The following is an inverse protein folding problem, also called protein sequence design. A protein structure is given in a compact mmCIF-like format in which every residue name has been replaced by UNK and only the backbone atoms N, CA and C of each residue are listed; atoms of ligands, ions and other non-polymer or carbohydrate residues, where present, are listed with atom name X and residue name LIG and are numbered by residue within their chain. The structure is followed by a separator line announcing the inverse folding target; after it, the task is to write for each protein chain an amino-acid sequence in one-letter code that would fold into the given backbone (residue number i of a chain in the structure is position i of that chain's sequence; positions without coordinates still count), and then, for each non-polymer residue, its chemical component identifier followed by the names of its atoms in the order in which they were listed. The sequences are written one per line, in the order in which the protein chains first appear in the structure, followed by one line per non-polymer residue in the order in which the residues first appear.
data_IF_683981629995
#
_entry.id   IF_683981629995
#
_cell.length_a   1.000
_cell.length_b   1.000
_cell.length_c   1.000
_cell.angle_alpha   90.00
_cell.angle_beta   90.00
_cell.angle_gamma   90.00
#
_symmetry.space_group_name_H-M   'P 1'
#
loop_
_entity.id
_entity.type
_entity.pdbx_description
1 polymer ?
#
# COMPACT_ATOMS: atom_id res chain seq x y z
N UNK A 1 7.93 -56.09 -21.76
CA UNK A 1 8.27 -54.24 -21.63
C UNK A 1 7.30 -53.63 -21.62
N UNK A 2 6.81 -52.90 -20.61
CA UNK A 2 5.63 -52.10 -20.60
C UNK A 2 5.76 -51.06 -20.66
N UNK A 3 5.29 -50.46 -21.89
CA UNK A 3 6.11 -48.88 -22.25
C UNK A 3 4.64 -48.37 -21.60
N UNK A 4 5.27 -47.46 -20.30
CA UNK A 4 4.69 -46.62 -19.44
C UNK A 4 4.80 -45.52 -20.54
N UNK A 5 3.32 -45.28 -21.22
CA UNK A 5 3.60 -44.09 -21.92
C UNK A 5 2.95 -42.87 -21.05
N UNK A 6 4.22 -42.06 -20.81
CA UNK A 6 3.83 -40.95 -19.90
C UNK A 6 2.78 -39.81 -20.50
N UNK A 7 1.46 -39.49 -20.08
CA UNK A 7 0.95 -38.68 -20.77
C UNK A 7 1.70 -37.54 -21.21
N UNK A 8 1.65 -36.50 -21.99
CA UNK A 8 2.57 -35.36 -22.05
C UNK A 8 1.59 -34.48 -21.12
N UNK A 9 2.24 -33.98 -19.73
CA UNK A 9 1.55 -33.00 -19.23
C UNK A 9 0.85 -31.74 -20.35
N UNK A 10 -0.16 -31.14 -20.13
CA UNK A 10 -0.15 -29.95 -21.37
C UNK A 10 0.42 -28.78 -20.17
N UNK A 11 0.40 -27.83 -20.77
CA UNK A 11 0.42 -26.26 -20.58
C UNK A 11 -0.77 -26.28 -19.49
N UNK A 12 -1.85 -26.50 -19.94
CA UNK A 12 -3.29 -26.51 -19.25
C UNK A 12 -3.45 -26.99 -18.01
N UNK A 13 -3.06 -28.76 -18.16
CA UNK A 13 -2.80 -29.28 -17.10
C UNK A 13 -1.52 -28.89 -15.67
N UNK A 14 -0.56 -27.97 -16.28
CA UNK A 14 0.76 -27.66 -15.53
C UNK A 14 0.11 -26.54 -15.00
N UNK A 15 -0.65 -25.58 -15.41
CA UNK A 15 -1.41 -24.35 -15.07
C UNK A 15 -2.49 -24.62 -14.00
N UNK A 16 -3.23 -25.62 -14.10
CA UNK A 16 -4.14 -26.20 -12.91
C UNK A 16 -3.14 -26.62 -11.90
N UNK A 17 -2.55 -27.64 -12.14
CA UNK A 17 -1.35 -27.33 -10.73
C UNK A 17 -0.39 -26.32 -9.88
N UNK A 18 0.00 -25.52 -10.92
CA UNK A 18 0.25 -24.74 -10.32
C UNK A 18 -0.74 -22.99 -9.70
N UNK A 19 -1.71 -23.19 -9.98
CA UNK A 19 -2.90 -22.40 -9.13
C UNK A 19 -3.35 -23.18 -7.77
N UNK A 20 -2.49 -24.61 -7.47
CA UNK A 20 -2.87 -25.13 -6.59
C UNK A 20 -1.90 -24.84 -5.62
N UNK A 21 -0.69 -24.23 -5.83
CA UNK A 21 0.35 -23.84 -4.76
C UNK A 21 0.09 -23.15 -3.84
N UNK A 22 0.08 -23.27 -2.64
CA UNK A 22 -0.33 -22.67 -1.31
C UNK A 22 -0.07 -21.38 -1.48
N UNK A 23 1.51 -21.08 -1.81
CA UNK A 23 1.94 -19.76 -1.83
C UNK A 23 2.53 -19.28 -2.66
N UNK A 24 2.39 -17.85 -3.12
CA UNK A 24 3.20 -17.13 -4.19
C UNK A 24 4.76 -17.62 -4.34
N UNK A 25 5.55 -18.17 -2.88
CA UNK A 25 6.72 -18.42 -3.34
C UNK A 25 7.21 -19.80 -3.71
N UNK A 26 6.27 -20.81 -3.50
CA UNK A 26 6.22 -21.98 -3.93
C UNK A 26 6.20 -22.08 -5.82
N UNK A 27 5.31 -20.79 -5.95
CA UNK A 27 5.25 -20.52 -7.71
C UNK A 27 6.13 -20.49 -8.40
N UNK A 28 6.85 -19.14 -7.15
CA UNK A 28 8.28 -18.89 -7.80
C UNK A 28 8.85 -19.92 -7.97
N UNK A 29 9.14 -20.80 -6.85
CA UNK A 29 10.12 -21.89 -7.21
C UNK A 29 9.82 -22.96 -7.93
N UNK A 30 8.67 -23.01 -8.55
CA UNK A 30 8.11 -24.05 -10.10
C UNK A 30 8.63 -22.96 -10.49
N UNK A 31 8.55 -21.64 -11.33
CA UNK A 31 8.85 -21.15 -12.20
C UNK A 31 10.58 -20.91 -12.03
N UNK A 32 11.31 -21.10 -11.51
CA UNK A 32 12.43 -21.70 -11.49
C UNK A 32 13.49 -23.02 -12.00
N UNK A 33 12.01 -24.03 -12.23
CA UNK A 33 12.61 -24.99 -12.97
C UNK A 33 13.24 -25.14 -14.18
N UNK A 34 12.08 -24.06 -14.79
CA UNK A 34 12.21 -24.35 -16.50
C UNK A 34 11.79 -23.25 -17.20
N UNK A 35 12.41 -22.95 -18.41
CA UNK A 35 11.35 -21.50 -18.99
C UNK A 35 9.93 -21.83 -19.40
N UNK A 36 9.78 -22.76 -19.49
CA UNK A 36 8.60 -23.43 -19.70
C UNK A 36 7.85 -23.06 -18.87
N UNK A 37 8.08 -23.39 -17.14
CA UNK A 37 7.19 -23.18 -16.17
C UNK A 37 7.09 -21.72 -15.99
N UNK A 38 8.22 -20.83 -16.18
CA UNK A 38 8.54 -19.59 -16.26
C UNK A 38 8.06 -18.81 -17.05
N UNK A 39 7.25 -18.92 -18.52
CA UNK A 39 6.78 -18.47 -19.23
C UNK A 39 4.84 -18.64 -18.58
N UNK A 40 4.90 -19.68 -18.57
CA UNK A 40 3.40 -20.21 -18.00
C UNK A 40 3.06 -19.40 -16.45
N UNK A 41 4.04 -19.19 -15.55
CA UNK A 41 3.65 -18.67 -14.07
C UNK A 41 3.47 -16.94 -14.71
N UNK A 42 4.16 -16.94 -15.53
CA UNK A 42 4.33 -15.25 -16.15
C UNK A 42 2.94 -14.70 -16.99
N UNK A 43 2.08 -15.55 -17.45
CA UNK A 43 1.14 -15.48 -18.20
C UNK A 43 0.02 -14.58 -17.37
N UNK A 44 -0.02 -13.72 -18.04
CA UNK A 44 -1.56 -12.77 -17.71
C UNK A 44 -3.03 -13.14 -16.88
N UNK A 45 -3.33 -14.54 -17.75
CA UNK A 45 -4.20 -14.95 -17.77
C UNK A 45 -3.97 -15.28 -16.16
N UNK A 46 -2.56 -16.52 -16.40
CA UNK A 46 -2.41 -17.56 -15.35
C UNK A 46 -2.49 -16.44 -13.94
N UNK A 47 -1.55 -15.53 -14.26
CA UNK A 47 -1.69 -14.84 -12.73
C UNK A 47 -2.86 -13.94 -12.34
N UNK A 48 -4.00 -13.27 -13.30
CA UNK A 48 -5.11 -12.82 -12.80
C UNK A 48 -5.97 -14.09 -12.00
N UNK A 49 -5.78 -15.86 -12.85
CA UNK A 49 -6.84 -16.67 -11.95
C UNK A 49 -5.98 -16.93 -11.17
N UNK A 50 -4.72 -17.26 -10.62
CA UNK A 50 -3.63 -17.20 -9.62
C UNK A 50 -4.29 -16.01 -8.45
N UNK A 51 -4.49 -15.02 -8.75
CA UNK A 51 -4.36 -13.67 -7.23
C UNK A 51 -6.41 -13.58 -7.86
N UNK A 52 -7.03 -14.35 -8.77
CA UNK A 52 -8.51 -14.47 -8.37
C UNK A 52 -8.84 -15.88 -7.39
N UNK A 53 -7.65 -16.56 -6.97
CA UNK A 53 -8.08 -17.97 -6.42
C UNK A 53 -7.25 -17.66 -4.93
N UNK A 54 -6.28 -17.01 -4.79
CA UNK A 54 -5.64 -16.49 -3.46
C UNK A 54 -5.94 -15.56 -2.82
N UNK A 55 -5.91 -15.31 -1.91
CA UNK A 55 -5.81 -14.30 -1.17
C UNK A 55 -4.61 -13.39 -1.08
N UNK A 56 -4.80 -12.23 -1.18
CA UNK A 56 -3.72 -11.32 -0.96
C UNK A 56 -2.97 -11.83 0.53
N UNK A 57 -1.42 -11.67 0.05
CA UNK A 57 -0.55 -12.70 1.53
C UNK A 57 -0.44 -10.89 2.29
N UNK A 58 -0.66 -11.65 3.49
CA UNK A 58 -0.89 -10.61 4.62
C UNK A 58 0.64 -10.66 5.44
N UNK A 59 1.35 -9.11 5.01
CA UNK A 59 2.16 -9.18 5.42
C UNK A 59 2.89 -8.61 6.81
N UNK A 60 2.05 -7.86 7.20
CA UNK A 60 2.06 -7.34 8.95
C UNK A 60 1.09 -6.08 9.00
N UNK A 61 1.59 -5.24 9.86
CA UNK A 61 0.85 -4.01 9.90
C UNK A 61 1.85 -2.88 10.17
N UNK A 62 1.67 -1.69 10.00
CA UNK A 62 2.17 -0.96 10.24
C UNK A 62 1.75 0.42 10.92
N UNK A 63 2.68 0.78 12.15
CA UNK A 63 1.83 1.75 13.52
C UNK A 63 2.97 2.59 13.79
N UNK A 64 2.54 3.85 14.64
CA UNK A 64 3.62 4.40 15.38
C UNK A 64 5.13 4.23 15.60
N UNK A 65 5.24 2.75 15.50
CA UNK A 65 6.65 2.00 15.98
C UNK A 65 7.40 1.55 15.10
N UNK A 66 6.48 1.63 13.45
CA UNK A 66 7.52 1.03 12.48
C UNK A 66 6.45 -0.32 12.02
N UNK A 67 7.28 -0.99 11.39
CA UNK A 67 6.53 -2.40 10.54
C UNK A 67 6.37 -3.70 11.55
N UNK A 68 5.58 -4.17 11.49
CA UNK A 68 5.52 -5.39 12.28
C UNK A 68 5.29 -6.38 11.42
N UNK A 69 6.18 -7.39 10.89
CA UNK A 69 6.30 -8.49 9.67
C UNK A 69 4.91 -9.61 10.56
N UNK A 70 4.69 -10.30 9.62
CA UNK A 70 3.84 -11.37 10.27
C UNK A 70 4.89 -12.27 10.10
N UNK A 71 4.60 -13.31 11.44
CA UNK A 71 5.71 -13.89 12.37
C UNK A 71 5.65 -15.48 12.18
N UNK A 72 6.24 -16.22 12.11
CA UNK A 72 6.31 -17.59 12.16
C UNK A 72 5.02 -18.11 13.57
N UNK A 73 3.97 -19.00 12.74
CA UNK A 73 3.98 -19.78 12.02
C UNK A 73 3.45 -19.67 10.99
N UNK A 74 2.70 -18.24 10.65
CA UNK A 74 2.07 -17.73 9.39
C UNK A 74 2.69 -17.51 7.94
N UNK A 75 1.76 -18.33 6.83
CA UNK A 75 2.67 -18.72 5.69
C UNK A 75 3.27 -17.71 5.06
N UNK A 76 2.75 -16.39 5.18
CA UNK A 76 3.62 -15.37 4.63
C UNK A 76 4.77 -14.85 5.57
N UNK A 77 5.04 -15.45 6.61
CA UNK A 77 6.28 -14.92 7.45
C UNK A 77 7.78 -15.17 6.67
N UNK A 78 8.00 -15.73 5.59
CA UNK A 78 8.87 -15.50 4.85
C UNK A 78 9.12 -14.21 4.22
N UNK A 79 8.00 -14.24 3.47
CA UNK A 79 8.33 -13.09 2.67
C UNK A 79 7.59 -11.49 2.80
N UNK A 80 7.16 -11.55 4.55
CA UNK A 80 6.74 -10.67 5.38
C UNK A 80 8.36 -10.07 6.12
N UNK A 81 9.15 -11.04 6.47
CA UNK A 81 10.52 -10.86 6.63
C UNK A 81 11.78 -10.15 5.15
N UNK A 82 11.51 -10.59 4.01
CA UNK A 82 11.98 -10.03 3.29
C UNK A 82 11.60 -8.61 2.83
N UNK A 83 10.07 -8.76 2.96
CA UNK A 83 9.94 -6.71 2.63
C UNK A 83 10.56 -6.49 4.29
N UNK A 84 10.10 -6.81 5.19
CA UNK A 84 11.17 -5.76 6.65
C UNK A 84 12.82 -5.63 6.21
N UNK A 85 13.27 -6.64 5.49
CA UNK A 85 14.84 -6.36 4.92
C UNK A 85 15.15 -5.34 3.70
N UNK A 86 14.24 -5.40 2.69
CA UNK A 86 14.18 -4.64 1.66
C UNK A 86 14.00 -2.98 1.65
N UNK A 87 12.50 -2.83 2.75
CA UNK A 87 11.90 -1.71 2.57
C UNK A 87 12.41 -0.71 3.87
N UNK A 88 12.27 0.31 3.10
CA UNK A 88 12.85 1.38 4.44
C UNK A 88 11.38 2.18 5.10
N UNK A 89 11.42 1.78 6.09
CA UNK A 89 10.20 2.05 7.12
C UNK A 89 10.34 3.15 7.92
N UNK A 90 11.99 3.34 7.68
CA UNK A 90 12.47 4.79 8.61
C UNK A 90 12.40 5.91 7.66
N UNK A 91 11.50 5.99 6.57
CA UNK A 91 11.12 6.99 5.30
C UNK A 91 12.59 7.82 5.15
N UNK A 92 13.53 7.71 5.33
CA UNK A 92 15.16 8.38 5.27
C UNK A 92 14.86 9.09 3.99
N UNK A 93 14.15 8.70 3.04
CA UNK A 93 14.39 9.27 1.99
C UNK A 93 13.15 10.53 1.69
N UNK A 94 12.57 10.98 2.71
CA UNK A 94 11.84 12.15 2.70
C UNK A 94 12.68 13.50 3.13
N UNK A 95 12.03 14.75 2.41
CA UNK A 95 12.80 15.87 2.45
C UNK A 95 13.43 16.48 3.97
N UNK A 96 12.95 16.00 5.05
CA UNK A 96 12.94 16.54 6.29
C UNK A 96 13.09 15.45 7.59
N UNK A 97 13.89 15.63 8.55
CA UNK A 97 13.59 15.46 9.59
C UNK A 97 12.56 15.26 10.78
N UNK A 98 11.52 15.70 10.22
CA UNK A 98 10.65 16.02 11.47
C UNK A 98 10.06 14.56 11.83
N UNK A 99 9.28 14.78 12.10
CA UNK A 99 8.28 13.45 13.04
C UNK A 99 7.13 13.36 12.18
N UNK A 100 7.13 11.97 11.00
CA UNK A 100 6.20 11.31 9.99
C UNK A 100 5.16 10.57 11.05
N UNK A 101 4.38 10.37 10.84
CA UNK A 101 3.09 9.43 11.59
C UNK A 101 2.70 8.60 10.38
N UNK A 102 2.35 7.81 10.46
CA UNK A 102 1.67 6.53 9.64
C UNK A 102 0.51 7.21 10.01
N UNK A 103 -0.85 7.22 9.04
CA UNK A 103 -2.36 7.22 9.05
C UNK A 103 -3.02 6.63 8.21
N UNK A 104 -2.22 6.04 7.10
CA UNK A 104 -3.09 5.06 6.29
C UNK A 104 -2.23 4.28 5.54
N UNK A 105 -2.06 2.99 5.04
CA UNK A 105 -1.60 1.74 4.51
C UNK A 105 -2.72 1.11 3.04
N UNK A 106 -2.19 1.21 1.99
CA UNK A 106 -3.13 0.78 0.92
C UNK A 106 -1.88 0.57 -0.40
N UNK A 107 -2.05 -0.62 -0.63
CA UNK A 107 -1.55 -1.51 -2.15
C UNK A 107 0.18 -0.89 -2.04
N UNK A 108 0.62 -0.75 -0.81
CA UNK A 108 2.09 -1.24 -0.73
C UNK A 108 2.23 0.29 -0.51
N UNK A 109 1.65 1.57 -0.41
CA UNK A 109 1.87 3.21 -0.42
C UNK A 109 1.10 3.27 1.18
N UNK A 110 2.39 3.85 1.72
CA UNK A 110 2.32 4.17 3.28
C UNK A 110 1.44 6.51 3.22
N UNK A 111 0.62 6.26 3.67
CA UNK A 111 -0.12 7.65 4.07
C UNK A 111 0.68 8.31 5.02
N UNK A 112 1.41 9.27 5.35
CA UNK A 112 2.20 9.79 6.00
C UNK A 112 1.44 11.68 6.30
N UNK A 113 1.91 11.50 7.87
CA UNK A 113 1.30 13.08 8.03
C UNK A 113 2.49 13.38 8.70
N UNK A 114 3.06 14.79 8.44
CA UNK A 114 4.00 15.61 9.37
C UNK A 114 3.48 15.86 10.53
N UNK A 115 3.76 15.51 12.18
CA UNK A 115 3.10 16.14 13.13
C UNK A 115 3.49 18.27 12.74
N UNK A 116 3.21 18.73 13.29
CA UNK A 116 3.54 20.24 13.86
C UNK A 116 4.65 20.45 14.53
N UNK A 117 5.78 21.13 14.60
CA UNK A 117 6.84 21.49 15.76
C UNK A 117 6.13 21.75 16.67
N UNK A 118 6.29 21.27 17.49
CA UNK A 118 5.99 22.18 18.89
C UNK A 118 6.30 23.62 19.08
N UNK A 119 5.81 24.64 17.89
CA UNK A 119 5.79 26.03 18.55
C UNK A 119 4.84 26.44 19.87
N UNK A 120 5.25 26.71 20.74
CA UNK A 120 4.75 26.93 22.21
C UNK A 120 3.86 28.48 21.79
N UNK A 121 2.67 28.29 21.19
CA UNK A 121 2.02 29.45 20.91
C UNK A 121 0.94 29.57 20.10
N UNK A 122 1.15 28.82 18.52
CA UNK A 122 0.57 28.68 17.67
C UNK A 122 -0.46 27.94 17.49
N UNK A 123 -1.93 27.90 17.26
CA UNK A 123 -2.72 26.67 17.04
C UNK A 123 -2.17 26.31 16.04
N UNK A 124 -2.64 24.54 16.03
CA UNK A 124 -2.62 23.50 14.96
C UNK A 124 -2.80 23.63 13.98
N UNK A 125 -2.36 23.54 12.64
CA UNK A 125 -2.94 23.89 11.45
C UNK A 125 -4.03 22.86 11.09
N UNK A 126 -5.34 23.31 10.45
CA UNK A 126 -6.50 22.05 10.73
C UNK A 126 -6.10 21.54 9.52
N UNK A 127 -5.23 21.54 8.37
CA UNK A 127 -4.07 20.44 7.70
C UNK A 127 -2.94 20.54 7.62
N UNK A 128 -2.41 19.32 8.01
CA UNK A 128 -0.75 19.29 8.22
C UNK A 128 0.32 19.19 6.72
N UNK A 129 0.88 18.70 6.77
CA UNK A 129 1.86 18.37 5.79
C UNK A 129 1.45 16.41 5.42
N UNK A 130 1.49 16.54 4.34
CA UNK A 130 1.16 15.30 3.66
C UNK A 130 2.04 14.21 2.92
N UNK A 131 2.83 12.97 2.83
CA UNK A 131 3.13 12.93 1.98
C UNK A 131 2.91 11.12 1.85
N UNK A 132 2.82 10.35 0.77
CA UNK A 132 2.49 9.14 0.32
C UNK A 132 3.96 8.49 -0.11
N UNK A 133 4.04 7.61 0.82
CA UNK A 133 5.34 6.85 0.03
C UNK A 133 5.40 5.60 -0.38
N UNK A 134 6.43 5.19 -1.34
CA UNK A 134 6.56 3.35 -1.58
C UNK A 134 7.79 3.28 -0.57
N UNK A 135 7.60 3.04 0.59
CA UNK A 135 8.84 2.44 1.18
C UNK A 135 9.66 1.22 0.70
N UNK A 136 9.21 0.17 -0.12
CA UNK A 136 9.77 -0.48 -0.69
C UNK A 136 10.82 -0.05 -2.01
N UNK A 137 10.00 0.70 -2.79
CA UNK A 137 11.17 1.63 -4.25
C UNK A 137 11.74 2.62 -3.43
N UNK A 138 11.80 3.15 -2.24
CA UNK A 138 11.95 4.48 -1.74
C UNK A 138 11.86 5.54 -2.62
N UNK A 139 10.16 5.59 -3.14
CA UNK A 139 9.51 6.64 -3.96
C UNK A 139 8.84 7.56 -2.49
N UNK A 140 8.83 8.69 -3.03
CA UNK A 140 7.41 9.60 -2.18
C UNK A 140 7.01 10.91 -2.72
N UNK A 141 6.08 11.11 -2.89
CA UNK A 141 5.22 12.15 -3.20
C UNK A 141 4.61 13.15 -2.04
N UNK A 142 5.53 14.41 -1.63
CA UNK A 142 4.47 15.27 -0.76
C UNK A 142 3.32 15.73 -1.33
N UNK A 143 2.05 15.77 -1.06
CA UNK A 143 1.26 16.30 -1.59
C UNK A 143 1.26 17.95 -1.41
N UNK A 144 0.54 18.50 -2.54
CA UNK A 144 0.75 20.20 -2.19
C UNK A 144 -0.05 20.37 -0.69
N UNK A 145 0.17 21.82 0.01
CA UNK A 145 -0.40 22.59 0.63
C UNK A 145 -2.18 22.72 0.22
N UNK A 146 -2.96 22.28 1.17
CA UNK A 146 -4.43 22.32 0.89
C UNK A 146 -4.53 24.59 0.70
N UNK A 147 -4.91 24.47 -0.36
CA UNK A 147 -5.49 26.36 -0.82
C UNK A 147 -6.14 27.00 0.91
N UNK A 148 -5.93 28.08 0.49
CA UNK A 148 -6.57 28.92 1.86
C UNK A 148 -7.76 28.97 1.85
N UNK A 149 -8.62 29.12 0.74
CA UNK A 149 -10.32 29.04 0.34
C UNK A 149 -10.68 27.50 0.87
N UNK A 150 -9.99 26.41 0.73
CA UNK A 150 -10.69 24.94 1.17
C UNK A 150 -10.15 24.91 2.51
N UNK A 151 -8.97 25.54 3.46
CA UNK A 151 -9.53 26.16 4.47
C UNK A 151 -10.23 26.76 5.33
N UNK A 152 -10.25 28.00 4.81
CA UNK A 152 -11.57 29.06 5.07
C UNK A 152 -12.61 27.78 4.79
N UNK A 153 -13.10 26.72 4.27
CA UNK A 153 -14.16 26.65 4.24
C UNK A 153 -14.26 25.39 5.16
N UNK A 154 -13.16 25.10 6.05
CA UNK A 154 -13.62 24.28 7.34
C UNK A 154 -13.75 25.46 8.99
N UNK A 155 -14.97 25.68 8.62
CA UNK A 155 -15.43 26.25 9.61
C UNK A 155 -15.80 25.75 10.92
N UNK A 156 -14.78 26.23 12.05
CA UNK A 156 -15.46 25.47 13.53
C UNK A 156 -15.00 23.59 13.67
N UNK A 157 -13.84 23.37 13.35
CA UNK A 157 -13.75 22.26 13.12
C UNK A 157 -13.64 21.50 14.16
N UNK A 158 -13.96 20.05 14.60
CA UNK A 158 -14.25 19.32 15.79
C UNK A 158 -12.81 18.24 15.66
N UNK A 159 -12.57 18.58 17.01
CA UNK A 159 -11.37 17.13 17.53
C UNK A 159 -11.50 15.82 16.90
N UNK A 160 -10.74 15.51 15.85
CA UNK A 160 -11.01 13.62 15.87
C UNK A 160 -9.55 13.22 16.49
N UNK A 161 -9.78 11.82 16.58
CA UNK A 161 -8.90 11.17 17.68
C UNK A 161 -7.80 11.66 17.40
N UNK A 162 -6.82 11.72 18.61
CA UNK A 162 -5.58 12.04 18.47
C UNK A 162 -5.03 13.87 18.84
N UNK A 163 -6.53 14.37 19.07
CA UNK A 163 -6.23 15.80 19.09
C UNK A 163 -6.11 16.49 18.05
N UNK A 164 -6.91 15.82 16.29
CA UNK A 164 -6.75 16.17 14.73
C UNK A 164 -7.93 17.01 14.48
N UNK A 165 -7.66 17.97 13.98
CA UNK A 165 -8.61 18.55 12.82
C UNK A 165 -9.52 17.44 11.85
N UNK A 166 -8.30 16.81 11.55
CA UNK A 166 -8.76 16.30 9.71
C UNK A 166 -7.77 14.63 9.85
N UNK A 167 -8.80 14.27 9.04
CA UNK A 167 -7.85 12.37 9.12
C UNK A 167 -7.99 12.48 7.77
N UNK A 168 -6.66 11.90 7.29
CA UNK A 168 -7.01 11.44 5.93
C UNK A 168 -6.40 10.30 5.53
N UNK A 169 -6.78 9.61 4.40
CA UNK A 169 -6.86 8.82 3.93
C UNK A 169 -6.52 8.04 2.33
N UNK A 170 -6.05 6.61 2.29
CA UNK A 170 -5.88 6.54 0.73
C UNK A 170 -7.37 6.19 0.19
N UNK A 171 -7.85 6.59 -0.73
CA UNK A 171 -8.61 5.91 -1.69
C UNK A 171 -8.12 5.05 -2.69
N UNK A 172 -9.10 4.27 -3.32
CA UNK A 172 -8.88 3.44 -4.04
C UNK A 172 -9.30 4.05 -5.60
N UNK A 173 -7.94 4.09 -6.17
CA UNK A 173 -7.75 4.75 -7.76
C UNK A 173 -8.61 3.52 -8.67
N UNK A 174 -10.35 4.11 -9.11
CA UNK A 174 -10.86 3.34 -10.22
C UNK A 174 -10.30 2.08 -11.01
N UNK A 175 -11.07 1.59 -11.13
CA UNK A 175 -10.78 0.10 -12.21
C UNK A 175 -10.02 0.81 -13.63
N UNK A 176 -10.02 1.97 -13.82
CA UNK A 176 -9.74 2.20 -15.31
C UNK A 176 -8.17 3.26 -14.93
N UNK A 177 -7.74 3.09 -13.73
CA UNK A 177 -6.92 4.00 -13.22
C UNK A 177 -5.32 3.41 -13.66
N UNK A 178 -4.44 4.21 -13.80
CA UNK A 178 -2.87 3.49 -13.75
C UNK A 178 -2.53 3.06 -12.50
N UNK A 179 -1.74 1.91 -12.73
CA UNK A 179 -1.52 0.87 -11.45
C UNK A 179 -0.65 1.90 -10.26
N UNK A 180 -0.14 2.75 -10.85
CA UNK A 180 0.96 3.43 -10.02
C UNK A 180 0.28 5.07 -9.76
N UNK A 181 -1.35 5.30 -9.89
CA UNK A 181 -2.39 6.70 -9.58
C UNK A 181 -2.45 5.64 -7.77
N UNK A 182 -2.62 6.80 -6.91
CA UNK A 182 -3.50 7.24 -6.05
C UNK A 182 -4.65 7.93 -5.97
N UNK A 183 -5.08 8.10 -4.82
CA UNK A 183 -6.07 9.70 -4.21
C UNK A 183 -6.01 9.51 -2.44
N UNK A 184 -5.75 10.66 -2.51
CA UNK A 184 -5.75 10.94 -1.05
C UNK A 184 -6.97 11.62 -0.63
N UNK A 185 -7.57 11.41 0.73
CA UNK A 185 -8.86 12.15 1.07
C UNK A 185 -8.88 12.56 2.57
N UNK A 186 -8.67 13.82 2.60
CA UNK A 186 -9.03 14.51 3.80
C UNK A 186 -10.36 14.83 4.25
N UNK A 187 -10.79 14.30 5.52
CA UNK A 187 -12.30 14.55 5.88
C UNK A 187 -11.89 15.78 7.18
N UNK A 188 -12.87 17.06 7.30
CA UNK A 188 -12.49 17.33 8.32
C UNK A 188 -14.18 17.17 8.87
N UNK A 189 -14.46 17.00 10.07
CA UNK A 189 -15.53 17.23 10.37
C UNK A 189 -15.97 18.59 11.63
N UNK A 190 -16.82 19.23 10.87
CA UNK A 190 -16.68 20.50 11.59
C UNK A 190 -18.46 20.53 12.59
N UNK A 191 -18.77 21.77 13.15
CA UNK A 191 -19.96 21.30 13.63
C UNK A 191 -21.16 21.41 13.47
N UNK A 192 -21.02 21.77 11.68
CA UNK A 192 -22.62 21.73 10.87
C UNK A 192 -22.26 21.13 9.81
N UNK A 193 -21.32 21.03 9.11
CA UNK A 193 -21.09 19.90 8.15
C UNK A 193 -19.68 18.91 8.12
N UNK A 194 -19.59 18.26 7.21
CA UNK A 194 -18.46 17.42 7.09
C UNK A 194 -17.90 18.04 5.36
N UNK A 195 -16.16 18.32 5.95
CA UNK A 195 -15.63 18.95 4.47
C UNK A 195 -14.82 17.81 4.41
N UNK A 196 -14.71 17.11 2.76
CA UNK A 196 -13.61 16.48 1.93
C UNK A 196 -13.21 16.66 0.77
N UNK A 197 -11.70 17.15 1.18
CA UNK A 197 -11.15 17.11 0.01
C UNK A 197 -10.23 15.44 -0.56
N UNK A 198 -10.08 15.58 -1.90
CA UNK A 198 -9.62 14.64 -2.93
C UNK A 198 -8.52 15.29 -3.36
N UNK A 199 -7.18 14.72 -3.37
CA UNK A 199 -5.84 15.11 -3.92
C UNK A 199 -5.83 13.47 -5.08
N UNK A 200 -5.78 13.51 -6.41
CA UNK A 200 -5.62 12.74 -7.11
C UNK A 200 -4.19 12.73 -7.87
N UNK A 201 -3.23 12.13 -7.67
CA UNK A 201 -2.11 11.74 -8.19
C UNK A 201 -1.80 11.90 -10.06
N UNK A 202 -2.72 11.56 -10.63
CA UNK A 202 -2.61 11.84 -11.64
C UNK A 202 -3.26 12.85 -12.88
N UNK A 203 -3.89 13.68 -11.86
CA UNK A 203 -4.26 15.20 -12.26
C UNK A 203 -3.21 16.18 -11.39
N UNK A 204 -2.62 15.59 -10.48
CA UNK A 204 -2.06 16.78 -9.41
C UNK A 204 -3.11 17.61 -8.63
N UNK A 205 -4.17 17.10 -8.75
CA UNK A 205 -5.37 18.15 -8.23
C UNK A 205 -6.00 17.30 -7.39
#
# INVERSE_FOLDING_TARGET
MSEMSSLPVTDDLLAEIFLLLPTPADLVCASAACVAFRRLVTDRAFLRRFRSLHARPFLGFLNHNGFHPARPPHASAPAARAVSLAADFSYSFLPSHGSWIVRDVRDGRVLLDRTPEDDVGEESPVFTELAVCDPLHRRCLQLPPTPDDLTASVEHPLRVELERWCEPFLAPSGEEAEETSFRVIWMAQCKTKLVAFVFSSSTGE
#
